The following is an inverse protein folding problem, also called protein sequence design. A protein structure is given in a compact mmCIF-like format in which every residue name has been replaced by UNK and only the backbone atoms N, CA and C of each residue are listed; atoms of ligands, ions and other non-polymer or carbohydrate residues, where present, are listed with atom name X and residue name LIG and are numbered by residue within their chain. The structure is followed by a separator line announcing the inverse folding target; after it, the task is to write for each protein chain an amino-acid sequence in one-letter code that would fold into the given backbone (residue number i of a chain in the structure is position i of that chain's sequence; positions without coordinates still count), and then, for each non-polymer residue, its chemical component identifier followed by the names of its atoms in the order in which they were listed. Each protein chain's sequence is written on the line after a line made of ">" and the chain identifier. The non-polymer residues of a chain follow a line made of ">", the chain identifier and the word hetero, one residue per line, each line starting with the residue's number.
data_IF_811983987780
#
_entry.id   IF_811983987780
#
_cell.length_a   1.000
_cell.length_b   1.000
_cell.length_c   1.000
_cell.angle_alpha   90.00
_cell.angle_beta   90.00
_cell.angle_gamma   90.00
#
_symmetry.space_group_name_H-M   'P 1'
#
loop_
_entity.id
_entity.type
_entity.pdbx_description
1 polymer ?
#
# COMPACT_ATOMS: atom_id res chain seq x y z
N UNK A 1 12.48 5.63 -3.88
CA UNK A 1 12.06 4.38 -3.77
C UNK A 1 12.67 3.66 -4.94
N UNK A 2 13.12 3.87 -5.95
CA UNK A 2 14.48 3.27 -6.64
C UNK A 2 15.89 2.80 -5.99
N UNK A 3 16.03 4.07 -5.75
CA UNK A 3 17.36 3.35 -4.42
C UNK A 3 17.12 2.56 -3.58
N UNK A 4 16.10 3.11 -2.52
CA UNK A 4 15.57 2.38 -1.33
C UNK A 4 15.41 0.92 -1.48
N UNK A 5 14.90 0.51 -2.80
CA UNK A 5 14.52 -0.70 -3.16
C UNK A 5 15.72 -1.26 -3.48
N UNK A 6 16.95 -0.85 -4.20
CA UNK A 6 18.42 -1.23 -4.16
C UNK A 6 18.47 -2.18 -3.35
N UNK A 7 18.76 -0.70 -2.10
CA UNK A 7 19.54 -0.86 -0.88
C UNK A 7 18.83 -2.32 0.05
N UNK A 8 17.77 -1.94 -0.13
CA UNK A 8 17.32 -3.35 0.33
C UNK A 8 17.97 -4.79 0.16
N UNK A 9 17.52 -4.92 -1.60
CA UNK A 9 17.67 -5.93 -1.85
C UNK A 9 19.58 -6.33 -1.78
N UNK A 10 20.53 -5.30 -1.82
CA UNK A 10 21.39 -5.65 -1.40
C UNK A 10 22.07 -5.69 -0.18
N UNK A 11 21.09 -5.41 1.24
CA UNK A 11 21.34 -5.74 2.26
C UNK A 11 20.82 -7.27 2.65
N UNK A 12 19.38 -7.40 2.23
CA UNK A 12 18.89 -8.87 1.99
C UNK A 12 20.43 -10.19 1.46
N UNK A 13 20.18 -9.56 0.36
CA UNK A 13 21.61 -10.67 -0.59
C UNK A 13 22.44 -10.67 0.08
N UNK A 14 23.29 -9.76 0.96
CA UNK A 14 24.58 -9.97 1.76
C UNK A 14 23.96 -10.96 2.85
N UNK A 15 22.78 -10.49 3.44
CA UNK A 15 23.08 -11.41 4.83
C UNK A 15 22.78 -12.76 4.16
N UNK A 16 22.25 -12.96 3.36
CA UNK A 16 21.80 -14.47 2.66
C UNK A 16 22.86 -15.21 2.00
N UNK A 17 23.71 -14.11 1.06
CA UNK A 17 25.10 -15.42 0.99
C UNK A 17 26.25 -15.03 2.33
N UNK A 18 26.09 -14.24 3.46
CA UNK A 18 27.09 -14.40 4.47
C UNK A 18 26.28 -15.86 5.23
N UNK A 19 25.13 -15.31 5.57
CA UNK A 19 24.61 -17.17 6.07
C UNK A 19 24.72 -18.17 5.08
N UNK A 20 25.38 -18.13 4.32
CA UNK A 20 25.66 -19.39 3.32
C UNK A 20 27.19 -19.66 3.66
N UNK A 21 27.83 -18.85 4.02
CA UNK A 21 29.11 -18.84 4.33
C UNK A 21 30.13 -17.94 3.90
N UNK A 22 29.67 -16.86 2.38
CA UNK A 22 30.26 -16.44 1.95
C UNK A 22 31.21 -15.49 2.56
N UNK A 23 32.13 -14.63 2.18
CA UNK A 23 32.58 -13.47 1.98
C UNK A 23 31.99 -12.58 1.13
N UNK A 24 31.14 -11.55 1.61
CA UNK A 24 30.94 -10.59 0.71
C UNK A 24 31.21 -8.95 0.99
N UNK A 25 31.36 -8.56 -0.57
CA UNK A 25 31.71 -7.36 -0.65
C UNK A 25 30.95 -6.10 -1.48
N UNK A 26 30.42 -5.40 -1.03
CA UNK A 26 29.40 -4.50 -1.54
C UNK A 26 30.68 -3.49 -2.29
N UNK A 27 29.96 -3.23 -3.92
CA UNK A 27 30.48 -1.61 -4.48
C UNK A 27 31.95 -2.38 -4.52
N UNK A 28 32.44 -3.73 -4.60
CA UNK A 28 33.20 -4.40 -5.27
C UNK A 28 34.25 -4.39 -6.63
N UNK A 29 35.11 -3.58 -7.04
CA UNK A 29 35.80 -3.66 -8.37
C UNK A 29 36.47 -5.08 -8.85
N UNK A 30 35.46 -5.04 -10.09
CA UNK A 30 35.41 -6.51 -11.15
C UNK A 30 36.09 -5.49 -11.85
N UNK A 31 37.46 -6.32 -13.03
CA UNK A 31 37.88 -5.40 -14.01
C UNK A 31 37.89 -4.02 -14.15
N UNK A 32 37.45 -3.60 -14.66
CA UNK A 32 37.13 -1.67 -14.81
C UNK A 32 36.05 -0.94 -14.40
N UNK A 33 35.05 -1.91 -13.82
CA UNK A 33 33.88 -1.50 -13.30
C UNK A 33 33.59 -2.22 -11.85
N UNK A 34 32.31 -1.73 -11.41
CA UNK A 34 32.12 -2.25 -9.81
C UNK A 34 30.70 -3.30 -10.26
N UNK A 35 30.44 -3.74 -8.95
CA UNK A 35 29.74 -5.00 -8.95
C UNK A 35 28.66 -4.47 -7.84
N UNK A 36 27.45 -4.17 -7.58
CA UNK A 36 26.79 -3.54 -6.25
C UNK A 36 27.36 -5.55 -5.14
N UNK A 37 27.92 -6.32 -5.33
CA UNK A 37 27.80 -7.33 -4.79
C UNK A 37 28.52 -8.15 -5.38
N UNK A 38 29.98 -8.80 -4.29
CA UNK A 38 30.56 -9.99 -4.69
C UNK A 38 31.06 -10.32 -3.93
N UNK A 39 30.05 -11.92 -3.79
CA UNK A 39 30.30 -13.06 -2.84
C UNK A 39 31.41 -14.01 -3.00
N UNK A 40 32.16 -14.38 -1.67
CA UNK A 40 33.26 -15.33 -2.08
C UNK A 40 33.13 -16.12 -1.36
N UNK A 41 33.67 -17.74 -1.98
CA UNK A 41 33.59 -18.58 -1.08
C UNK A 41 35.13 -19.78 -1.93
N UNK A 42 35.78 -20.89 -0.89
CA UNK A 42 36.87 -21.28 -1.94
C UNK A 42 36.82 -21.44 -2.98
N UNK A 43 35.94 -21.88 -3.57
CA UNK A 43 36.04 -22.65 -4.84
C UNK A 43 34.64 -21.80 -5.66
N UNK A 44 34.28 -20.61 -4.83
CA UNK A 44 33.31 -20.20 -5.70
C UNK A 44 33.18 -18.23 -5.58
N UNK A 45 32.87 -17.78 -7.06
CA UNK A 45 32.93 -16.13 -6.71
C UNK A 45 31.51 -15.66 -7.15
N UNK A 46 30.21 -15.47 -6.96
CA UNK A 46 29.05 -14.69 -7.39
C UNK A 46 29.29 -13.25 -7.68
N UNK A 47 29.19 -12.74 -8.80
CA UNK A 47 28.89 -11.50 -9.02
C UNK A 47 27.49 -10.69 -9.11
N UNK A 48 26.99 -10.30 -8.62
CA UNK A 48 25.75 -9.62 -8.37
C UNK A 48 25.35 -8.35 -8.89
N UNK A 49 24.29 -7.97 -9.85
CA UNK A 49 24.08 -6.88 -10.11
C UNK A 49 22.70 -6.64 -9.58
N UNK A 50 21.85 -5.48 -9.37
CA UNK A 50 20.66 -5.38 -8.80
C UNK A 50 19.95 -4.67 -9.60
N UNK A 51 19.37 -5.07 -10.45
CA UNK A 51 18.52 -3.87 -11.29
C UNK A 51 16.72 -3.41 -10.67
N UNK A 52 17.06 -2.18 -10.66
CA UNK A 52 15.55 -1.67 -10.17
C UNK A 52 15.46 -0.60 -11.51
N UNK A 53 13.65 -0.67 -11.96
CA UNK A 53 13.51 0.17 -13.07
C UNK A 53 13.94 -0.59 -14.44
N UNK A 54 13.98 1.07 -15.09
CA UNK A 54 14.24 0.89 -16.61
C UNK A 54 15.93 0.52 -16.75
N UNK A 55 16.58 0.32 -17.65
CA UNK A 55 17.77 0.15 -17.83
C UNK A 55 18.53 1.37 -19.06
N UNK A 56 19.03 1.99 -18.21
CA UNK A 56 19.81 3.36 -19.00
C UNK A 56 20.82 2.54 -19.94
N UNK A 57 21.52 3.18 -20.85
CA UNK A 57 22.36 2.71 -21.70
C UNK A 57 23.78 2.51 -21.04
N UNK A 58 24.38 3.37 -20.13
CA UNK A 58 24.77 3.05 -18.86
C UNK A 58 25.28 2.15 -18.49
N UNK A 59 23.71 1.50 -17.46
CA UNK A 59 23.71 0.44 -16.86
C UNK A 59 23.93 -0.84 -17.57
N UNK A 60 23.39 -1.16 -18.82
CA UNK A 60 23.40 -1.93 -20.20
C UNK A 60 25.20 -2.19 -20.41
N UNK A 61 25.76 -0.82 -20.59
CA UNK A 61 26.71 -1.15 -20.88
C UNK A 61 27.59 -2.16 -19.55
N UNK A 62 27.27 -1.54 -18.24
CA UNK A 62 27.98 -2.33 -16.93
C UNK A 62 27.72 -3.35 -16.92
N UNK A 63 26.72 -3.90 -16.79
CA UNK A 63 26.05 -5.07 -16.74
C UNK A 63 26.81 -6.29 -17.96
N UNK A 64 26.88 -5.73 -19.03
CA UNK A 64 27.84 -6.28 -20.49
C UNK A 64 29.31 -6.69 -20.12
N UNK A 65 30.03 -5.56 -19.26
CA UNK A 65 31.23 -5.55 -19.01
C UNK A 65 31.37 -6.26 -17.92
N UNK A 66 30.61 -6.54 -16.66
CA UNK A 66 30.60 -7.54 -15.71
C UNK A 66 30.43 -8.61 -16.30
N UNK A 67 29.47 -9.14 -16.97
CA UNK A 67 29.10 -10.40 -17.80
C UNK A 67 30.09 -10.67 -18.54
N UNK A 68 31.12 -10.31 -19.36
CA UNK A 68 32.00 -10.49 -19.96
C UNK A 68 33.32 -10.96 -19.03
N UNK A 69 33.53 -10.39 -18.44
CA UNK A 69 34.64 -10.21 -17.12
C UNK A 69 34.42 -11.67 -16.69
N UNK A 70 33.53 -12.47 -16.22
CA UNK A 70 32.80 -13.38 -14.95
C UNK A 70 33.47 -14.57 -16.22
N UNK A 71 33.29 -14.85 -17.48
CA UNK A 71 33.02 -15.56 -18.52
C UNK A 71 34.48 -15.94 -18.66
N UNK A 72 35.22 -14.88 -18.76
CA UNK A 72 36.76 -15.22 -18.82
C UNK A 72 36.92 -15.99 -17.51
N UNK A 73 36.57 -16.11 -16.27
CA UNK A 73 37.12 -16.39 -14.99
C UNK A 73 36.19 -18.32 -14.64
N UNK A 74 37.05 -19.21 -14.65
CA UNK A 74 36.58 -20.38 -14.41
C UNK A 74 35.50 -20.72 -13.35
N UNK A 75 35.80 -20.04 -12.43
CA UNK A 75 34.96 -20.40 -11.02
C UNK A 75 34.02 -18.91 -10.52
N UNK A 76 33.97 -18.63 -11.52
CA UNK A 76 32.69 -17.02 -11.41
C UNK A 76 31.28 -17.35 -12.07
N UNK A 77 30.69 -16.77 -10.92
CA UNK A 77 28.91 -17.04 -11.77
C UNK A 77 28.43 -15.71 -12.14
N UNK A 78 27.49 -14.78 -12.76
CA UNK A 78 27.23 -14.25 -13.02
C UNK A 78 25.52 -13.58 -12.55
N UNK A 79 25.01 -13.47 -11.59
CA UNK A 79 23.61 -13.30 -11.45
C UNK A 79 23.10 -11.80 -11.50
N UNK A 80 21.90 -11.08 -12.68
CA UNK A 80 21.57 -9.98 -12.58
C UNK A 80 20.19 -10.26 -11.81
N UNK A 81 19.92 -9.32 -10.40
CA UNK A 81 18.76 -9.70 -9.38
C UNK A 81 17.90 -8.49 -10.17
N UNK A 82 16.82 -8.80 -10.13
CA UNK A 82 15.72 -7.94 -10.56
C UNK A 82 14.79 -7.52 -9.17
N UNK A 83 15.04 -6.48 -8.68
CA UNK A 83 14.27 -5.80 -7.92
C UNK A 83 12.83 -4.74 -8.27
N UNK A 84 11.47 -5.61 -8.56
CA UNK A 84 10.66 -4.98 -8.84
C UNK A 84 10.06 -4.27 -7.48
N UNK A 85 9.34 -3.52 -7.61
CA UNK A 85 7.97 -2.46 -6.63
C UNK A 85 7.12 -3.68 -6.84
N UNK A 86 6.61 -4.31 -5.70
CA UNK A 86 4.75 -4.61 -6.01
C UNK A 86 4.26 -3.54 -6.59
N UNK A 87 3.28 -4.23 -7.62
CA UNK A 87 2.45 -3.32 -8.00
C UNK A 87 1.60 -3.39 -7.13
N UNK A 88 0.96 -2.27 -6.66
CA UNK A 88 -0.10 -1.71 -6.28
C UNK A 88 -1.52 -2.43 -7.13
N UNK A 89 -2.22 -3.54 -6.41
CA UNK A 89 -3.11 -4.01 -6.83
C UNK A 89 -4.33 -2.75 -6.51
N UNK A 90 -5.50 -2.62 -7.88
CA UNK A 90 -6.46 -1.90 -7.66
C UNK A 90 -7.29 -2.64 -7.44
N UNK A 91 -7.77 -2.09 -5.64
CA UNK A 91 -9.36 -2.96 -4.90
C UNK A 91 -10.36 -1.98 -5.45
N UNK A 92 -11.40 -2.23 -6.70
CA UNK A 92 -12.07 -1.59 -6.83
C UNK A 92 -13.19 -1.57 -5.88
N UNK A 93 -14.16 -1.81 -5.57
CA UNK A 93 -15.22 -1.92 -5.14
C UNK A 93 -16.56 -1.28 -5.35
N UNK A 94 -16.98 -1.75 -6.35
CA UNK A 94 -18.07 -0.65 -7.27
C UNK A 94 -19.51 -0.34 -6.06
N UNK A 95 -19.93 0.57 -5.97
CA UNK A 95 -21.04 1.37 -5.34
C UNK A 95 -20.64 1.01 -4.04
N UNK A 96 -19.11 1.19 -3.14
CA UNK A 96 -19.03 1.55 -2.02
C UNK A 96 -19.16 2.55 -1.71
N UNK A 97 -19.20 3.85 -1.86
CA UNK A 97 -19.75 5.19 -1.37
C UNK A 97 -21.56 4.94 -0.90
N UNK A 98 -22.24 4.21 -2.00
CA UNK A 98 -23.62 4.26 -1.99
C UNK A 98 -23.85 3.21 -0.31
N UNK A 99 -23.25 2.04 -0.66
CA UNK A 99 -23.03 1.05 0.18
C UNK A 99 -22.69 1.66 1.77
N UNK A 100 -21.93 2.41 2.20
CA UNK A 100 -21.14 3.28 3.22
C UNK A 100 -22.53 4.08 4.02
N UNK A 101 -23.17 5.49 2.51
CA UNK A 101 -24.23 6.39 2.70
C UNK A 101 -25.55 5.38 3.66
N UNK A 102 -25.33 4.77 3.11
CA UNK A 102 -26.83 3.56 3.68
C UNK A 102 -26.60 2.97 4.92
N UNK A 103 -25.47 2.56 5.06
CA UNK A 103 -25.33 2.02 6.78
C UNK A 103 -25.00 3.24 7.56
N UNK A 104 -24.43 4.20 7.19
CA UNK A 104 -24.36 5.09 8.07
C UNK A 104 -25.44 5.76 8.45
N UNK A 105 -27.00 5.85 7.32
CA UNK A 105 -27.69 6.65 7.87
C UNK A 105 -28.90 5.57 8.89
N UNK A 106 -28.52 4.30 8.58
CA UNK A 106 -28.86 3.35 9.25
C UNK A 106 -28.19 3.18 11.15
N UNK A 107 -26.76 3.62 10.66
CA UNK A 107 -26.09 3.41 11.81
C UNK A 107 -25.39 4.67 12.68
N UNK A 108 -26.29 5.69 12.22
CA UNK A 108 -25.57 6.87 12.50
C UNK A 108 -24.42 6.87 13.69
N UNK A 109 -23.02 7.50 13.51
CA UNK A 109 -22.01 7.65 14.50
C UNK A 109 -22.32 8.63 15.60
N UNK A 110 -22.14 8.17 16.50
CA UNK A 110 -21.98 8.66 17.70
C UNK A 110 -21.28 10.49 17.73
N UNK A 111 -19.99 10.38 17.07
CA UNK A 111 -19.26 11.59 16.74
C UNK A 111 -19.62 12.64 16.16
N UNK A 112 -20.69 12.16 15.40
CA UNK A 112 -21.40 13.14 14.66
C UNK A 112 -22.55 13.64 15.01
N UNK A 113 -23.30 13.04 16.14
CA UNK A 113 -24.55 13.52 16.82
C UNK A 113 -24.15 14.58 18.02
N UNK A 114 -22.46 14.65 18.23
CA UNK A 114 -22.22 15.43 19.31
C UNK A 114 -22.04 16.44 18.85
N UNK A 115 -21.98 17.25 17.31
CA UNK A 115 -21.75 18.22 16.85
C UNK A 115 -22.91 19.77 16.64
N UNK A 116 -24.06 18.95 16.26
CA UNK A 116 -25.17 20.02 16.37
C UNK A 116 -26.78 19.48 16.94
N UNK A 117 -27.47 20.63 17.19
CA UNK A 117 -28.80 20.01 17.82
C UNK A 117 -29.61 19.33 16.61
N UNK A 118 -29.19 18.73 15.58
CA UNK A 118 -29.68 17.83 14.64
C UNK A 118 -28.16 18.07 13.37
N UNK A 119 -27.69 16.54 13.38
CA UNK A 119 -27.13 16.48 12.04
C UNK A 119 -27.92 15.97 11.15
N UNK A 120 -27.44 16.23 10.23
CA UNK A 120 -27.80 15.03 9.10
C UNK A 120 -26.75 14.37 7.95
N UNK A 121 -26.82 13.30 8.03
CA UNK A 121 -25.74 13.20 6.82
C UNK A 121 -26.11 13.27 5.41
N UNK A 122 -25.41 14.08 4.69
CA UNK A 122 -25.57 14.74 3.43
C UNK A 122 -25.21 13.49 2.17
N UNK A 123 -24.47 12.86 2.37
CA UNK A 123 -23.50 12.46 1.23
C UNK A 123 -22.14 11.59 2.07
N UNK A 124 -21.45 10.72 1.19
CA UNK A 124 -20.43 10.06 1.63
C UNK A 124 -19.76 9.27 0.25
N UNK A 125 -18.45 10.04 0.50
CA UNK A 125 -17.68 10.52 -0.88
C UNK A 125 -16.19 9.52 -0.59
N UNK A 126 -15.65 9.67 -1.86
CA UNK A 126 -14.20 9.29 -1.74
C UNK A 126 -13.90 8.06 -0.97
N UNK A 127 -14.99 7.20 -0.70
CA UNK A 127 -14.42 6.01 -0.43
C UNK A 127 -13.14 5.12 -1.28
N UNK A 128 -12.24 4.58 -0.11
CA UNK A 128 -10.89 3.75 -0.93
C UNK A 128 -10.86 2.50 -0.18
N UNK A 129 -10.45 1.21 -0.43
CA UNK A 129 -10.11 0.33 0.41
C UNK A 129 -9.15 -0.22 -0.26
N UNK A 130 -8.25 0.12 1.64
CA UNK A 130 -6.53 -0.27 1.25
C UNK A 130 -6.21 -1.60 1.41
N UNK A 131 -7.54 -2.68 1.93
CA UNK A 131 -7.00 -3.83 2.25
C UNK A 131 -8.33 -4.54 1.97
N UNK A 132 -8.02 -6.23 1.23
CA UNK A 132 -9.34 -6.91 1.42
C UNK A 132 -8.87 -8.38 0.81
N UNK A 133 -9.56 -9.25 1.91
CA UNK A 133 -9.60 -10.22 1.90
C UNK A 133 -10.35 -11.26 1.82
N UNK A 134 -10.33 -12.54 1.21
CA UNK A 134 -11.29 -13.21 0.86
C UNK A 134 -11.73 -14.02 2.12
N UNK A 135 -12.83 -13.90 2.42
CA UNK A 135 -13.04 -15.29 3.65
C UNK A 135 -13.81 -16.49 3.06
N UNK A 136 -14.26 -17.36 4.22
CA UNK A 136 -15.28 -18.49 3.34
C UNK A 136 -16.43 -18.01 2.97
N UNK A 137 -17.06 -18.66 2.25
CA UNK A 137 -18.30 -18.78 1.61
C UNK A 137 -18.08 -17.26 0.30
N UNK A 138 -17.50 -16.99 0.35
CA UNK A 138 -17.41 -15.37 -1.09
C UNK A 138 -17.76 -14.49 -0.20
N UNK A 139 -17.44 -13.87 1.16
CA UNK A 139 -17.60 -13.18 1.84
C UNK A 139 -16.28 -12.00 1.72
N UNK A 140 -16.40 -10.83 1.70
CA UNK A 140 -15.17 -9.94 1.52
C UNK A 140 -14.82 -9.12 2.72
N UNK A 141 -13.45 -9.16 3.50
CA UNK A 141 -13.43 -8.36 4.43
C UNK A 141 -12.47 -7.02 4.00
N UNK A 142 -13.17 -6.05 3.99
CA UNK A 142 -12.12 -4.69 3.42
C UNK A 142 -12.34 -3.53 4.47
N UNK A 143 -11.07 -3.18 4.34
CA UNK A 143 -10.65 -2.08 5.35
C UNK A 143 -10.36 -0.85 3.98
N UNK A 144 -10.36 0.62 5.02
CA UNK A 144 -10.57 2.03 4.29
C UNK A 144 -11.03 3.34 4.79
N UNK A 145 -10.72 4.02 4.33
CA UNK A 145 -11.32 5.04 4.50
C UNK A 145 -12.07 6.13 3.53
N UNK A 146 -12.75 7.17 3.88
CA UNK A 146 -13.81 7.83 3.45
C UNK A 146 -14.33 9.15 3.81
N UNK A 147 -14.66 9.91 3.36
CA UNK A 147 -15.73 11.05 3.67
C UNK A 147 -16.88 11.28 3.84
N UNK A 148 -17.51 11.57 5.06
CA UNK A 148 -18.44 11.58 5.41
C UNK A 148 -19.35 13.29 5.27
N UNK A 149 -20.32 13.83 4.57
CA UNK A 149 -20.73 14.76 4.14
C UNK A 149 -21.91 15.06 5.08
N UNK A 150 -22.02 15.86 6.06
CA UNK A 150 -22.91 16.45 6.73
C UNK A 150 -23.63 17.97 6.71
N UNK A 151 -24.79 18.25 6.92
CA UNK A 151 -25.73 19.15 7.07
C UNK A 151 -25.85 19.39 8.60
N UNK A 152 -25.55 20.20 9.23
CA UNK A 152 -25.69 20.82 11.07
C UNK A 152 -26.39 21.90 10.71
N UNK A 153 -27.64 21.61 12.17
CA UNK A 153 -28.63 22.37 12.19
C UNK A 153 -28.48 23.10 13.97
N UNK A 154 -28.15 24.27 13.58
CA UNK A 154 -28.15 25.00 15.07
C UNK A 154 -29.30 25.73 15.23
N UNK A 155 -29.48 26.65 16.96
CA UNK A 155 -30.62 27.13 16.81
C UNK A 155 -32.35 26.50 16.97
N UNK A 156 -33.14 27.34 17.48
CA UNK A 156 -34.52 27.02 17.46
C UNK A 156 -35.60 27.74 16.27
N UNK A 157 -36.56 27.06 16.05
CA UNK A 157 -37.03 27.74 14.53
C UNK A 157 -37.22 29.18 14.28
N UNK A 158 -36.99 30.37 14.79
CA UNK A 158 -36.58 31.45 15.11
C UNK A 158 -35.74 31.48 14.54
N UNK A 159 -34.41 31.26 14.62
CA UNK A 159 -32.97 31.74 14.76
C UNK A 159 -32.23 30.81 14.36
N UNK A 160 -33.17 29.62 13.04
CA UNK A 160 -32.25 28.39 12.49
C UNK A 160 -30.81 28.35 11.57
N UNK A 161 -30.03 28.14 12.06
CA UNK A 161 -28.28 28.15 11.41
C UNK A 161 -28.03 26.96 10.96
N UNK A 162 -27.82 26.91 9.46
CA UNK A 162 -27.27 25.56 8.75
C UNK A 162 -26.52 25.63 8.18
N UNK A 163 -25.12 24.73 8.54
CA UNK A 163 -23.90 24.81 7.90
C UNK A 163 -23.24 23.51 7.60
N UNK A 164 -22.61 23.59 6.69
CA UNK A 164 -22.21 22.68 5.89
C UNK A 164 -20.60 21.63 6.41
N UNK A 165 -20.22 20.67 6.62
CA UNK A 165 -18.81 20.31 6.85
C UNK A 165 -19.10 18.38 6.57
N UNK A 166 -17.20 18.42 6.52
CA UNK A 166 -17.00 17.03 6.10
C UNK A 166 -15.69 16.83 6.82
N UNK A 167 -16.19 15.10 6.81
CA UNK A 167 -15.75 14.44 8.16
C UNK A 167 -14.77 13.28 7.82
N UNK A 168 -13.49 13.40 7.71
CA UNK A 168 -12.83 11.84 7.11
C UNK A 168 -13.21 10.72 8.10
N UNK A 169 -13.09 9.49 7.90
CA UNK A 169 -13.88 8.23 8.23
C UNK A 169 -12.65 7.28 7.72
N UNK A 170 -12.61 6.33 9.05
CA UNK A 170 -12.26 4.66 8.44
C UNK A 170 -13.05 3.42 8.73
N UNK A 171 -12.67 2.60 8.11
CA UNK A 171 -13.97 1.65 8.51
C UNK A 171 -13.15 -0.04 8.56
N UNK A 172 -13.84 -1.03 9.03
CA UNK A 172 -13.54 -2.64 8.79
C UNK A 172 -14.82 -2.82 8.94
N UNK A 173 -15.22 -3.88 7.28
CA UNK A 173 -16.28 -4.02 7.37
C UNK A 173 -16.34 -5.27 6.46
N UNK A 174 -17.25 -6.35 6.52
CA UNK A 174 -17.76 -7.58 5.94
C UNK A 174 -18.60 -7.29 5.15
N UNK A 175 -17.89 -7.51 3.62
CA UNK A 175 -19.26 -7.41 2.32
C UNK A 175 -19.71 -8.76 2.33
N UNK A 176 -21.12 -9.06 1.73
CA UNK A 176 -21.40 -10.44 0.98
C UNK A 176 -22.24 -9.83 -0.12
N UNK A 177 -22.72 -11.14 -1.06
CA UNK A 177 -23.62 -11.01 -2.03
C UNK A 177 -25.00 -10.70 -1.45
N UNK A 178 -25.77 -10.07 -1.46
CA UNK A 178 -27.31 -10.66 -1.66
C UNK A 178 -27.91 -11.47 -2.60
N UNK A 179 -29.43 -12.11 -2.41
CA UNK A 179 -29.80 -13.01 -3.36
C UNK A 179 -29.99 -12.36 -4.92
N UNK A 180 -30.07 -10.92 -5.24
CA UNK A 180 -29.59 -10.27 -6.32
C UNK A 180 -27.98 -9.97 -7.15
N UNK A 181 -27.61 -10.65 -6.30
CA UNK A 181 -26.12 -10.53 -6.65
C UNK A 181 -25.20 -9.20 -6.03
N UNK A 182 -25.71 -8.34 -5.60
CA UNK A 182 -25.15 -6.69 -5.15
C UNK A 182 -25.10 -7.01 -3.56
N UNK A 183 -23.98 -6.13 -3.68
CA UNK A 183 -22.49 -6.16 -2.67
C UNK A 183 -23.78 -5.96 -1.64
N UNK A 184 -23.52 -6.05 -0.58
CA UNK A 184 -24.16 -5.21 0.90
C UNK A 184 -23.01 -5.82 2.02
N UNK A 185 -23.33 -4.91 3.08
CA UNK A 185 -22.66 -5.00 4.37
C UNK A 185 -23.13 -6.01 4.85
N UNK A 186 -22.21 -7.11 5.32
CA UNK A 186 -22.80 -7.98 6.12
C UNK A 186 -22.73 -7.85 7.61
N UNK A 187 -21.27 -7.57 7.70
CA UNK A 187 -20.85 -6.91 9.60
C UNK A 187 -20.25 -5.61 9.42
N UNK A 188 -20.01 -4.67 10.55
CA UNK A 188 -18.69 -3.08 10.30
C UNK A 188 -18.57 -3.58 11.75
N UNK A 189 -17.24 -3.79 11.76
CA UNK A 189 -16.32 -4.30 12.78
C UNK A 189 -15.90 -2.93 13.27
N UNK A 190 -15.56 -1.64 12.71
CA UNK A 190 -15.46 -0.77 13.09
C UNK A 190 -15.56 0.17 12.02
N UNK A 191 -15.98 1.63 12.63
CA UNK A 191 -16.14 2.83 11.76
C UNK A 191 -16.33 4.22 13.30
N UNK A 192 -14.85 4.37 12.45
CA UNK A 192 -14.24 5.74 13.62
C UNK A 192 -14.59 7.18 12.07
N UNK A 193 -15.19 8.02 12.61
CA UNK A 193 -15.23 9.68 12.05
C UNK A 193 -13.98 10.35 12.86
N UNK A 194 -13.06 11.16 12.27
CA UNK A 194 -12.67 12.30 13.13
C UNK A 194 -13.46 13.13 12.53
N UNK A 195 -13.75 13.90 13.68
CA UNK A 195 -14.24 15.72 14.27
C UNK A 195 -13.12 16.08 14.71
N UNK A 196 -12.03 15.73 14.73
CA UNK A 196 -10.83 16.55 15.66
C UNK A 196 -10.53 18.15 15.12
N UNK A 197 -10.96 18.42 13.71
CA UNK A 197 -11.06 19.32 12.88
C UNK A 197 -12.52 20.53 13.93
N UNK A 198 -12.92 20.01 14.09
CA UNK A 198 -14.42 20.70 14.75
C UNK A 198 -13.93 20.95 16.57
N UNK A 199 -13.59 20.37 17.02
CA UNK A 199 -12.68 20.68 18.56
C UNK A 199 -11.79 21.61 18.20
N UNK A 200 -10.86 22.25 17.30
CA UNK A 200 -9.59 22.99 17.31
C UNK A 200 -10.45 24.44 16.96
N UNK A 201 -12.00 24.69 16.47
CA UNK A 201 -12.46 25.75 16.16
C UNK A 201 -13.30 26.90 17.11
#
# INVERSE_FOLDING_TARGET
>A
MQEYLHDIAVNQLRAEYQSKGYTVAIDAPIGDTKADLVAKRADEVVVLEIKVGSMTPEKRERVTKLGDYVRDHKNYKFLVVVSTPPKPKNIDVPDLDELLHEYILDNFPSELDSLSSHTQIEDVIESTVDELSVLDEGRLAVKGSGVVEVELHYGSKDDEHISYDSFPFTFDAVLKRNEKDELTIDDMHELTVDTSSWDES
#
